data_IF_907014690103
#
_entry.id   IF_907014690103
#
_cell.length_a   1.000
_cell.length_b   1.000
_cell.length_c   1.000
_cell.angle_alpha   90.00
_cell.angle_beta   90.00
_cell.angle_gamma   90.00
#
_symmetry.space_group_name_H-M   'P 1'
#
loop_
_entity.id
_entity.type
_entity.pdbx_description
1 polymer ?
#
# COMPACT_ATOMS: atom_id res chain seq x y z
N UNK A 1 -11.94 -19.94 -8.07
CA UNK A 1 -10.89 -19.56 -7.59
C UNK A 1 -10.18 -19.16 -8.77
N UNK A 2 -9.02 -17.95 -8.09
CA UNK A 2 -8.39 -17.56 -8.85
C UNK A 2 -7.48 -18.21 -9.46
N UNK A 3 -7.24 -18.21 -10.91
CA UNK A 3 -6.39 -19.34 -11.63
C UNK A 3 -5.74 -18.31 -12.58
N UNK A 4 -5.80 -16.93 -12.90
CA UNK A 4 -5.35 -16.43 -13.89
C UNK A 4 -3.70 -15.94 -13.16
N UNK A 5 -2.51 -16.36 -14.00
CA UNK A 5 -1.12 -16.17 -13.70
C UNK A 5 -0.77 -14.64 -14.33
N UNK A 6 -0.48 -13.63 -13.17
CA UNK A 6 0.12 -12.61 -13.39
C UNK A 6 1.12 -11.84 -14.70
N UNK A 7 0.70 -11.70 -15.24
CA UNK A 7 2.50 -11.68 -16.59
C UNK A 7 2.17 -10.01 -17.48
N UNK A 8 2.87 -9.64 -18.52
CA UNK A 8 2.14 -8.29 -18.81
C UNK A 8 1.23 -8.54 -19.37
N UNK A 9 0.63 -9.22 -20.27
CA UNK A 9 -0.61 -9.24 -20.78
C UNK A 9 -1.87 -9.16 -19.91
N UNK A 10 -1.82 -10.05 -18.55
CA UNK A 10 -2.61 -10.13 -17.53
C UNK A 10 -1.82 -9.47 -16.58
N UNK A 11 -1.82 -8.17 -16.32
CA UNK A 11 -1.59 -7.32 -14.91
C UNK A 11 -2.38 -7.60 -13.89
N UNK A 12 -1.86 -6.99 -12.41
CA UNK A 12 -3.15 -6.64 -11.72
C UNK A 12 -2.86 -5.60 -11.32
N UNK A 13 -3.58 -4.69 -10.18
CA UNK A 13 -3.24 -3.78 -9.79
C UNK A 13 -3.00 -3.95 -7.93
N UNK A 14 -2.47 -3.50 -7.21
CA UNK A 14 -2.30 -3.00 -6.10
C UNK A 14 -2.58 -1.93 -5.77
N UNK A 15 -3.53 -1.52 -4.22
CA UNK A 15 -4.25 -0.61 -4.15
C UNK A 15 -3.98 -0.45 -3.06
N UNK A 16 -3.13 0.23 -2.07
CA UNK A 16 -3.09 0.82 -0.86
C UNK A 16 -4.20 1.97 -0.12
N UNK A 17 -5.19 1.65 0.61
CA UNK A 17 -5.36 2.71 1.52
C UNK A 17 -4.09 2.88 3.22
N UNK A 18 -3.79 3.83 2.91
CA UNK A 18 -2.85 4.22 4.01
C UNK A 18 -3.13 5.10 5.15
N UNK A 19 -3.44 4.85 6.24
CA UNK A 19 -4.24 5.47 7.40
C UNK A 19 -3.16 6.96 7.68
N UNK A 20 -3.49 8.03 7.75
CA UNK A 20 -2.13 9.26 7.99
C UNK A 20 -3.07 9.80 9.65
N UNK A 21 -3.89 9.93 10.06
CA UNK A 21 -4.44 10.78 10.70
C UNK A 21 -3.87 10.34 12.37
N UNK A 22 -4.07 11.21 13.13
CA UNK A 22 -3.46 11.79 14.30
C UNK A 22 -3.13 10.92 15.22
N UNK A 23 -3.95 9.54 15.66
CA UNK A 23 -3.21 7.99 16.22
C UNK A 23 -2.25 7.72 15.51
N UNK A 24 -2.16 7.34 14.35
CA UNK A 24 -0.37 6.86 13.83
C UNK A 24 1.05 7.83 14.38
N UNK A 25 0.39 8.59 15.17
CA UNK A 25 1.77 9.58 15.62
C UNK A 25 1.93 8.95 17.23
N UNK A 26 1.37 7.34 17.40
CA UNK A 26 1.88 6.64 18.84
C UNK A 26 3.01 5.88 18.15
N UNK A 27 4.01 5.62 19.32
CA UNK A 27 4.91 4.69 19.07
C UNK A 27 4.30 3.69 19.86
N UNK A 28 5.24 2.52 18.86
CA UNK A 28 5.17 1.29 18.64
C UNK A 28 6.70 0.71 18.80
N UNK A 29 6.59 -0.75 19.30
CA UNK A 29 7.65 -1.51 18.84
C UNK A 29 7.56 -2.43 17.53
N UNK A 30 8.39 -1.98 16.62
CA UNK A 30 8.32 -2.19 15.32
C UNK A 30 10.06 -3.11 14.86
N UNK A 31 9.88 -4.38 14.43
CA UNK A 31 11.12 -4.72 14.08
C UNK A 31 12.64 -4.35 15.21
N UNK A 32 12.29 -4.97 16.15
CA UNK A 32 13.33 -4.42 17.45
C UNK A 32 13.78 -2.34 17.85
N UNK A 33 12.99 -1.68 16.70
CA UNK A 33 13.05 -0.45 17.06
C UNK A 33 11.78 0.19 17.55
N UNK A 34 11.74 1.53 18.26
CA UNK A 34 10.46 2.43 18.46
C UNK A 34 10.11 3.09 17.48
N UNK A 35 9.34 2.94 16.88
CA UNK A 35 9.23 4.18 15.56
C UNK A 35 7.25 4.04 16.06
N UNK A 36 7.22 5.10 15.32
CA UNK A 36 5.59 5.95 15.12
C UNK A 36 5.12 4.76 14.31
N UNK A 37 3.73 4.88 14.33
CA UNK A 37 2.66 3.86 13.41
C UNK A 37 2.90 4.23 11.96
N UNK A 38 3.33 5.49 11.78
CA UNK A 38 3.19 6.27 10.76
C UNK A 38 4.16 6.08 9.93
N UNK A 39 5.82 5.83 10.55
CA UNK A 39 7.05 5.68 10.48
C UNK A 39 7.00 3.58 10.05
N UNK A 40 6.40 2.85 10.68
CA UNK A 40 6.08 1.70 10.55
C UNK A 40 5.59 1.46 9.55
N UNK A 41 4.70 2.28 9.09
CA UNK A 41 3.47 1.74 8.07
C UNK A 41 4.24 2.21 6.58
N UNK A 42 4.75 3.51 6.51
CA UNK A 42 5.62 4.29 5.88
C UNK A 42 6.92 3.27 5.32
N UNK A 43 7.73 2.58 6.01
CA UNK A 43 8.57 1.48 5.82
C UNK A 43 8.19 0.54 5.08
N UNK A 44 7.18 0.00 5.65
CA UNK A 44 6.33 -1.43 5.11
C UNK A 44 6.14 -1.34 3.49
N UNK A 45 5.64 -0.46 3.31
CA UNK A 45 4.57 0.34 2.34
C UNK A 45 5.62 0.54 0.97
N UNK A 46 7.10 1.04 1.72
CA UNK A 46 8.10 0.96 0.48
C UNK A 46 8.92 0.25 0.45
N UNK A 47 8.87 -0.97 1.25
CA UNK A 47 9.75 -2.31 1.38
C UNK A 47 8.59 -3.48 0.54
N UNK A 48 7.02 -3.00 0.14
CA UNK A 48 6.72 -3.26 -0.77
C UNK A 48 6.32 -3.04 -1.90
N UNK A 49 6.48 -2.24 -2.44
CA UNK A 49 6.97 -1.19 -3.73
C UNK A 49 7.71 -1.83 -4.17
N UNK A 50 9.44 -1.36 -3.39
CA UNK A 50 10.49 -2.01 -3.55
C UNK A 50 10.48 -3.46 -4.05
N UNK A 51 10.03 -4.19 -3.32
CA UNK A 51 9.44 -5.85 -4.02
C UNK A 51 9.10 -6.11 -5.19
N UNK A 52 8.04 -4.98 -5.20
CA UNK A 52 7.19 -5.22 -6.36
C UNK A 52 7.56 -5.29 -7.75
N UNK A 53 8.70 -4.24 -7.54
CA UNK A 53 9.59 -3.57 -8.73
C UNK A 53 10.85 -4.84 -8.97
N UNK A 54 11.41 -5.15 -7.80
CA UNK A 54 12.20 -6.08 -8.10
C UNK A 54 12.05 -7.49 -8.74
N UNK A 55 10.65 -7.87 -8.30
CA UNK A 55 9.92 -9.00 -8.87
C UNK A 55 9.88 -8.82 -10.22
N UNK A 56 9.46 -7.65 -10.62
CA UNK A 56 9.01 -7.17 -12.37
C UNK A 56 9.90 -6.85 -12.97
N UNK A 57 11.33 -7.05 -12.29
CA UNK A 57 12.78 -6.89 -12.94
C UNK A 57 13.28 -7.79 -13.90
N UNK A 58 13.33 -7.57 -15.09
CA UNK A 58 14.10 -8.67 -15.78
C UNK A 58 15.62 -8.05 -16.63
N UNK A 59 16.15 -8.73 -17.36
CA UNK A 59 17.77 -8.28 -17.86
C UNK A 59 17.22 -6.68 -19.03
N UNK A 60 16.31 -6.76 -19.59
CA UNK A 60 15.52 -5.84 -20.32
C UNK A 60 14.61 -4.34 -19.63
N UNK A 61 14.77 -4.73 -18.13
CA UNK A 61 14.20 -3.62 -17.67
C UNK A 61 13.08 -4.45 -16.50
N UNK A 62 12.22 -3.15 -15.99
CA UNK A 62 11.01 -3.47 -15.00
C UNK A 62 9.59 -3.55 -16.15
N UNK A 63 8.94 -4.71 -16.12
CA UNK A 63 8.04 -5.24 -16.87
C UNK A 63 6.79 -4.57 -16.18
N UNK A 64 6.07 -4.07 -16.48
CA UNK A 64 4.56 -3.76 -16.07
C UNK A 64 3.72 -4.92 -15.86
N UNK A 65 4.02 -5.81 -14.91
CA UNK A 65 3.03 -6.94 -14.06
C UNK A 65 2.26 -6.49 -13.45
N UNK A 66 2.25 -5.15 -12.74
CA UNK A 66 1.31 -4.61 -11.89
C UNK A 66 1.34 -3.13 -11.90
N UNK A 67 -0.11 -2.29 -11.84
CA UNK A 67 -0.19 -1.25 -11.14
C UNK A 67 -0.37 -0.95 -9.99
N UNK A 68 -0.13 0.05 -9.62
CA UNK A 68 0.23 0.54 -7.81
C UNK A 68 -0.60 2.00 -7.92
N UNK A 69 -1.10 1.53 -6.68
CA UNK A 69 -2.40 2.77 -6.40
C UNK A 69 -1.97 3.02 -5.29
N UNK A 70 -1.80 4.45 -4.77
CA UNK A 70 -1.40 4.40 -3.08
C UNK A 70 -2.48 6.00 -2.86
N UNK A 71 -3.65 5.72 -1.63
CA UNK A 71 -4.37 6.67 -1.07
C UNK A 71 -4.12 7.06 0.02
N UNK A 72 -3.65 7.88 0.71
CA UNK A 72 -3.16 8.48 1.98
C UNK A 72 -4.44 9.76 2.59
N UNK A 73 -4.66 8.95 4.05
CA UNK A 73 -6.35 9.95 4.01
C UNK A 73 -6.06 10.15 5.31
N UNK A 74 -6.57 11.58 5.74
CA UNK A 74 -5.99 11.93 7.06
C UNK A 74 -6.79 13.36 7.54
N UNK A 75 -7.24 14.47 8.44
CA UNK A 75 -7.55 15.37 8.19
C UNK A 75 -9.10 14.87 8.05
N UNK A 76 -9.90 16.18 7.70
CA UNK A 76 -11.39 16.11 7.82
C UNK A 76 -12.02 15.05 7.01
N UNK A 77 -11.44 15.61 5.48
CA UNK A 77 -12.13 14.56 4.20
C UNK A 77 -10.72 14.71 3.31
N UNK A 78 -9.37 14.85 3.77
CA UNK A 78 -8.38 15.06 2.67
C UNK A 78 -7.61 13.38 2.52
N UNK A 79 -7.91 12.90 1.81
CA UNK A 79 -7.95 11.85 0.62
C UNK A 79 -6.97 12.30 -0.73
N UNK A 80 -5.81 11.51 -0.78
CA UNK A 80 -4.42 12.05 -1.46
C UNK A 80 -3.62 10.67 -1.90
N UNK A 81 -2.87 11.19 -3.28
CA UNK A 81 -2.09 10.16 -3.76
C UNK A 81 -0.73 10.55 -2.66
N UNK A 82 -0.11 9.56 -2.19
CA UNK A 82 1.28 10.11 -1.49
C UNK A 82 2.42 9.60 -2.78
N UNK A 83 2.09 8.99 -3.82
CA UNK A 83 2.92 8.79 -4.45
C UNK A 83 4.02 10.21 -5.47
N UNK A 84 5.19 10.47 -6.19
CA UNK A 84 5.54 11.24 -6.43
C UNK A 84 4.26 12.04 -7.30
N UNK A 85 4.06 12.87 -7.96
CA UNK A 85 3.77 13.83 -8.15
C UNK A 85 2.11 13.59 -8.54
N UNK A 86 1.78 13.38 -6.99
CA UNK A 86 -0.06 12.73 -6.73
C UNK A 86 -0.32 12.12 -8.12
N UNK A 87 0.23 10.93 -8.89
CA UNK A 87 -0.34 10.44 -9.67
C UNK A 87 -1.07 8.71 -8.68
N UNK A 88 -2.53 9.08 -8.82
CA UNK A 88 -3.08 8.15 -8.61
C UNK A 88 -2.63 6.39 -8.55
N UNK A 89 -2.25 6.28 -9.67
CA UNK A 89 -2.41 4.82 -10.44
C UNK A 89 -0.75 5.07 -11.06
N UNK A 90 -0.11 4.56 -11.18
CA UNK A 90 1.07 3.92 -11.84
C UNK A 90 1.28 2.64 -12.15
N UNK A 91 1.97 2.40 -13.05
CA UNK A 91 2.73 0.94 -13.86
C UNK A 91 3.87 0.87 -12.72
N UNK A 92 4.15 -0.67 -12.63
CA UNK A 92 5.29 -0.78 -11.42
C UNK A 92 6.66 -0.41 -11.84
N UNK A 93 6.63 0.11 -13.31
CA UNK A 93 8.53 0.43 -14.35
C UNK A 93 8.46 1.87 -14.07
N UNK A 94 7.35 2.47 -13.69
CA UNK A 94 7.23 3.83 -13.28
C UNK A 94 7.79 4.64 -11.88
N UNK A 95 8.07 3.87 -10.97
CA UNK A 95 8.95 3.92 -9.61
C UNK A 95 10.49 3.46 -10.33
N UNK A 96 10.85 2.34 -11.12
CA UNK A 96 11.96 2.30 -11.18
C UNK A 96 12.60 3.17 -12.80
N UNK A 97 11.78 3.56 -13.45
CA UNK A 97 12.50 4.52 -13.95
C UNK A 97 12.56 5.99 -13.64
N UNK A 98 11.98 5.91 -12.56
CA UNK A 98 12.34 7.76 -11.65
C UNK A 98 13.45 7.14 -10.63
N UNK A 99 14.89 7.71 -10.44
CA UNK A 99 15.71 7.54 -9.45
C UNK A 99 14.82 7.79 -8.28
N UNK A 100 14.75 6.38 -7.02
CA UNK A 100 14.39 6.15 -6.08
C UNK A 100 14.51 6.62 -5.37
N UNK A 101 14.19 7.88 -4.31
CA UNK A 101 14.41 8.62 -3.08
C UNK A 101 15.03 6.96 -2.29
N UNK A 102 16.86 6.95 -1.58
CA UNK A 102 16.68 6.21 -1.16
C UNK A 102 17.57 6.49 0.21
N UNK A 103 17.08 6.14 1.31
CA UNK A 103 17.44 6.68 2.81
C UNK A 103 18.08 5.15 3.09
N UNK A 104 18.99 6.03 4.33
CA UNK A 104 19.62 4.73 4.82
C UNK A 104 19.50 4.00 5.72
N UNK A 105 18.73 3.05 5.60
CA UNK A 105 18.17 2.78 6.88
C UNK A 105 19.94 1.86 7.58
N UNK A 106 20.11 1.98 9.50
CA UNK A 106 20.52 1.06 10.30
C UNK A 106 20.10 -0.42 10.79
N UNK A 107 20.48 -1.27 10.40
CA UNK A 107 19.96 -2.53 10.49
C UNK A 107 20.71 -3.27 11.78
N UNK A 108 20.49 -4.06 12.48
CA UNK A 108 20.93 -5.01 13.34
C UNK A 108 21.29 -6.10 12.60
N UNK A 109 22.74 -6.75 12.71
CA UNK A 109 23.02 -8.30 11.82
C UNK A 109 23.38 -8.61 13.20
N UNK A 110 22.88 -10.16 13.30
CA UNK A 110 23.90 -11.40 14.55
C UNK A 110 24.82 -12.17 13.27
N UNK A 111 26.16 -11.59 14.08
CA UNK A 111 27.25 -12.35 13.29
C UNK A 111 27.31 -14.03 13.64
N UNK A 112 27.62 -14.75 12.76
CA UNK A 112 27.80 -16.08 13.37
C UNK A 112 28.42 -16.42 14.84
N UNK A 113 29.50 -15.47 15.36
CA UNK A 113 30.14 -15.41 16.62
C UNK A 113 28.81 -14.88 17.74
N UNK A 114 27.86 -14.63 17.26
CA UNK A 114 26.36 -14.12 18.45
C UNK A 114 26.50 -12.98 19.23
N UNK A 115 27.87 -11.85 18.02
CA UNK A 115 27.59 -10.47 18.58
C UNK A 115 26.80 -9.78 17.33
N UNK A 116 26.59 -8.53 17.58
CA UNK A 116 25.49 -7.61 16.91
C UNK A 116 26.19 -6.33 16.21
N UNK A 117 25.94 -6.88 14.59
CA UNK A 117 27.14 -5.22 13.79
C UNK A 117 25.98 -4.79 13.35
N UNK A 118 26.00 -3.11 13.24
CA UNK A 118 25.15 -2.76 12.51
C UNK A 118 25.71 -2.50 11.29
N UNK A 119 24.50 -2.38 10.63
CA UNK A 119 25.03 -2.49 8.87
C UNK A 119 23.90 -1.29 8.44
N UNK A 120 24.47 -0.97 7.56
CA UNK A 120 23.66 0.57 6.62
C UNK A 120 23.32 0.13 5.51
N UNK A 121 22.01 -0.22 5.15
CA UNK A 121 21.33 -1.02 4.18
C UNK A 121 20.93 0.24 3.20
N UNK A 122 20.74 0.72 1.70
CA UNK A 122 19.58 1.10 1.67
C UNK A 122 17.93 0.79 1.52
N UNK A 123 17.37 1.76 1.73
CA UNK A 123 15.99 1.86 1.90
C UNK A 123 15.59 2.75 1.15
N UNK A 124 14.25 2.09 0.03
CA UNK A 124 13.22 3.00 -0.64
C UNK A 124 12.63 4.02 0.28
N UNK A 125 12.37 5.03 -0.15
CA UNK A 125 11.62 6.37 0.35
C UNK A 125 10.91 6.77 -0.87
N UNK A 126 9.78 6.26 -1.27
CA UNK A 126 8.52 6.94 -1.77
C UNK A 126 7.31 7.58 -1.23
N UNK A 127 7.37 6.85 -0.14
CA UNK A 127 5.69 6.58 1.49
C UNK A 127 6.73 7.33 2.28
N UNK A 128 6.63 8.77 2.53
CA UNK A 128 6.93 9.58 3.57
C UNK A 128 5.76 9.58 4.84
N UNK A 129 6.42 9.06 6.14
CA UNK A 129 5.10 9.27 7.35
C UNK A 129 4.63 10.39 7.51
N UNK A 130 3.25 10.17 7.54
CA UNK A 130 2.14 11.07 7.83
C UNK A 130 1.06 10.83 9.25
N UNK A 131 0.82 12.10 10.30
CA UNK A 131 0.33 11.76 11.29
C UNK A 131 -0.47 12.95 11.30
N UNK A 132 -1.89 13.48 11.20
CA UNK A 132 -2.43 13.97 11.45
C UNK A 132 -3.82 14.26 11.37
N UNK A 133 -5.13 15.04 12.10
CA UNK A 133 -6.37 15.30 11.63
C UNK A 133 -7.19 13.77 11.87
N UNK A 134 -8.38 13.75 11.54
CA UNK A 134 -9.16 12.99 11.50
C UNK A 134 -8.90 11.39 10.69
N UNK A 135 -9.69 10.47 11.10
CA UNK A 135 -9.63 9.37 10.07
C UNK A 135 -10.65 9.05 8.90
N UNK A 136 -10.86 10.02 7.90
CA UNK A 136 -11.86 9.84 6.77
C UNK A 136 -11.69 8.61 5.75
N UNK A 137 -12.03 8.04 6.34
CA UNK A 137 -11.39 5.71 6.05
C UNK A 137 -12.80 6.13 4.54
N UNK A 138 -14.24 5.98 4.84
CA UNK A 138 -14.61 6.00 4.26
C UNK A 138 -14.63 6.95 3.01
N UNK A 139 -14.87 7.88 2.70
CA UNK A 139 -14.01 8.63 1.55
C UNK A 139 -13.01 8.21 1.32
N UNK A 140 -11.77 7.92 2.03
CA UNK A 140 -10.88 7.01 1.19
C UNK A 140 -11.21 6.07 0.38
N UNK A 141 -12.07 4.63 0.97
CA UNK A 141 -12.54 3.54 0.21
C UNK A 141 -13.06 3.56 -1.22
N UNK A 142 -14.47 5.13 -0.81
CA UNK A 142 -14.75 5.65 -1.88
C UNK A 142 -13.66 5.40 -3.14
N UNK A 143 -12.61 6.45 -2.89
CA UNK A 143 -11.69 6.67 -3.87
C UNK A 143 -10.87 5.42 -4.26
N UNK A 144 -10.40 4.65 -3.44
CA UNK A 144 -10.30 3.00 -3.57
C UNK A 144 -11.06 2.12 -4.74
N UNK A 145 -12.35 2.24 -4.19
CA UNK A 145 -13.41 1.79 -5.05
C UNK A 145 -13.39 2.10 -6.80
N UNK A 146 -13.54 3.90 -6.69
CA UNK A 146 -12.88 4.50 -7.96
C UNK A 146 -12.30 3.79 -8.51
N UNK A 147 -11.04 3.78 -8.11
CA UNK A 147 -9.79 3.44 -8.72
C UNK A 147 -9.89 2.19 -9.32
N UNK A 148 -10.33 1.52 -8.57
CA UNK A 148 -10.54 0.24 -8.82
C UNK A 148 -11.59 -0.60 -9.67
N UNK A 149 -12.45 0.18 -9.52
CA UNK A 149 -13.81 0.28 -11.11
C UNK A 149 -13.39 0.52 -12.03
N UNK A 150 -12.65 1.53 -12.29
CA UNK A 150 -12.01 2.34 -13.71
C UNK A 150 -11.20 1.29 -14.15
N UNK A 151 -10.27 0.29 -13.50
CA UNK A 151 -8.96 -0.12 -13.75
C UNK A 151 -9.61 -1.94 -13.88
N UNK A 152 -10.96 -2.45 -13.48
CA UNK A 152 -11.59 -3.75 -13.74
C UNK A 152 -12.01 -2.91 -15.51
N UNK A 153 -12.67 -1.83 -15.45
CA UNK A 153 -13.68 -1.60 -16.65
C UNK A 153 -12.72 -1.49 -17.75
N UNK A 154 -11.52 -1.67 -17.42
CA UNK A 154 -10.36 -1.59 -18.84
C UNK A 154 -10.86 -2.62 -19.74
N UNK A 155 -10.94 -3.08 -20.97
CA UNK A 155 -10.89 -4.55 -21.85
C UNK A 155 -9.60 -4.84 -21.44
N UNK A 156 -8.10 -4.08 -21.56
CA UNK A 156 -7.27 -4.88 -21.37
C UNK A 156 -6.84 -5.45 -19.97
N UNK A 157 -7.59 -5.81 -18.81
CA UNK A 157 -7.37 -6.04 -18.08
C UNK A 157 -8.81 -7.20 -17.71
N UNK A 158 -9.88 -7.42 -18.61
CA UNK A 158 -11.16 -8.24 -18.09
C UNK A 158 -10.78 -9.78 -17.56
N UNK A 159 -9.82 -10.00 -18.30
CA UNK A 159 -9.32 -12.09 -17.81
C UNK A 159 -8.03 -11.79 -16.98
N UNK A 160 -7.83 -10.41 -16.51
CA UNK A 160 -6.63 -10.21 -15.30
C UNK A 160 -6.87 -10.84 -14.30
N UNK A 161 -6.10 -11.25 -13.26
CA UNK A 161 -6.16 -11.50 -11.64
C UNK A 161 -6.82 -9.97 -11.37
N UNK A 162 -7.82 -10.32 -10.57
CA UNK A 162 -8.93 -9.09 -9.70
C UNK A 162 -7.59 -8.03 -9.04
N UNK A 163 -8.08 -6.76 -8.61
CA UNK A 163 -6.96 -6.19 -8.06
C UNK A 163 -7.12 -6.07 -6.24
N UNK A 164 -5.89 -6.33 -5.86
CA UNK A 164 -5.72 -6.59 -4.10
C UNK A 164 -5.67 -5.41 -3.95
N UNK A 165 -6.63 -4.94 -2.37
CA UNK A 165 -6.52 -3.64 -2.11
C UNK A 165 -6.34 -4.17 -0.61
N UNK A 166 -5.29 -3.03 -0.25
CA UNK A 166 -5.07 -3.21 1.50
C UNK A 166 -5.58 -2.17 2.10
N UNK A 167 -6.12 -2.08 2.81
CA UNK A 167 -6.48 -0.91 3.87
C UNK A 167 -5.47 -1.06 5.04
N UNK A 168 -4.91 -0.26 5.39
CA UNK A 168 -3.76 -0.45 6.84
C UNK A 168 -4.24 0.75 7.42
N UNK A 169 -5.07 0.78 8.52
CA UNK A 169 -5.72 1.72 9.82
C UNK A 169 -5.16 1.11 11.12
N UNK A 170 -4.48 1.90 12.10
CA UNK A 170 -5.10 1.90 13.52
C UNK A 170 -6.62 2.10 14.18
N UNK A 171 -7.12 2.54 13.73
CA UNK A 171 -8.74 3.30 14.22
C UNK A 171 -9.83 3.25 13.62
N UNK A 172 -10.77 3.63 13.69
CA UNK A 172 -12.29 3.51 12.87
C UNK A 172 -12.76 4.52 12.47
N UNK A 173 -13.49 4.37 11.66
CA UNK A 173 -13.60 5.86 10.28
C UNK A 173 -14.26 7.12 11.30
N UNK A 174 -14.27 7.92 10.85
CA UNK A 174 -14.61 9.69 11.91
C UNK A 174 -15.52 9.81 10.63
N UNK A 175 -15.96 9.69 9.62
CA UNK A 175 -16.56 10.31 8.44
C UNK A 175 -17.72 9.24 8.20
N UNK A 176 -18.17 8.47 8.45
CA UNK A 176 -19.12 7.50 8.13
C UNK A 176 -19.50 6.39 9.61
N UNK A 177 -20.95 5.94 9.64
CA UNK A 177 -21.33 5.17 10.27
C UNK A 177 -20.72 3.30 9.50
N UNK A 178 -21.00 2.53 10.56
CA UNK A 178 -20.47 0.90 9.90
C UNK A 178 -21.38 0.46 9.17
N UNK A 179 -22.64 1.17 8.75
CA UNK A 179 -23.87 0.29 7.47
C UNK A 179 -22.99 1.14 5.99
N UNK A 180 -22.71 2.31 6.33
CA UNK A 180 -22.12 3.01 5.49
C UNK A 180 -20.15 2.52 4.99
N UNK A 181 -20.02 2.65 5.84
CA UNK A 181 -18.38 1.90 5.90
C UNK A 181 -18.73 0.37 5.19
N UNK A 182 -19.10 -0.44 5.40
CA UNK A 182 -19.82 -2.04 5.24
C UNK A 182 -20.21 -1.58 3.74
N UNK A 183 -21.28 -0.80 3.42
CA UNK A 183 -21.54 -0.69 2.19
C UNK A 183 -20.55 -0.35 1.18
N UNK A 184 -19.19 0.16 0.93
CA UNK A 184 -18.43 0.88 0.33
C UNK A 184 -17.37 -0.44 0.47
N UNK A 185 -17.36 -1.18 1.28
CA UNK A 185 -16.82 -2.19 1.76
C UNK A 185 -16.97 -3.33 0.63
N UNK A 186 -18.54 -3.74 0.52
CA UNK A 186 -19.01 -4.70 0.06
C UNK A 186 -18.84 -3.98 -1.80
N UNK A 187 -19.47 -2.75 -2.22
CA UNK A 187 -19.36 -2.26 -3.61
C UNK A 187 -17.54 -2.47 -4.02
N UNK A 188 -16.95 -2.61 -3.35
CA UNK A 188 -15.43 -2.71 -3.59
C UNK A 188 -15.02 -4.64 -4.14
N UNK A 189 -15.86 -4.91 -3.05
CA UNK A 189 -15.50 -6.51 -3.61
C UNK A 189 -16.97 -7.35 -4.02
N UNK A 190 -17.49 -6.16 -4.84
CA UNK A 190 -18.54 -6.76 -5.83
C UNK A 190 -17.43 -6.04 -7.19
N UNK A 191 -16.38 -5.65 -7.04
CA UNK A 191 -16.16 -5.66 -8.61
C UNK A 191 -15.02 -6.98 -8.82
N UNK A 192 -14.99 -6.75 -10.39
CA UNK A 192 -14.77 -8.20 -10.70
C UNK A 192 -13.67 -7.95 -11.69
N UNK A 193 -13.39 -9.13 -12.34
CA UNK A 193 -12.57 -9.45 -13.68
C UNK A 193 -13.08 -10.76 -13.76
N UNK A 194 -12.61 -11.62 -15.02
CA UNK A 194 -13.35 -12.90 -15.74
C UNK A 194 -12.28 -14.03 -14.61
N UNK A 195 -11.35 -13.74 -13.90
CA UNK A 195 -10.66 -14.56 -12.77
C UNK A 195 -11.21 -14.63 -11.45
N UNK A 196 -12.21 -13.46 -10.84
CA UNK A 196 -12.75 -13.35 -9.90
C UNK A 196 -13.17 -11.92 -8.97
N UNK A 197 -13.60 -12.22 -7.87
CA UNK A 197 -13.99 -10.23 -7.20
C UNK A 197 -12.66 -9.92 -6.59
N UNK A 198 -12.60 -8.62 -7.03
CA UNK A 198 -11.38 -7.48 -6.17
C UNK A 198 -11.18 -7.97 -4.60
N UNK A 199 -9.90 -8.18 -3.89
CA UNK A 199 -9.77 -9.04 -2.58
C UNK A 199 -9.58 -7.31 -1.99
N UNK A 200 -10.49 -7.45 -0.83
CA UNK A 200 -10.34 -6.77 0.00
C UNK A 200 -9.45 -6.89 1.16
N UNK A 201 -8.57 -6.34 2.05
CA UNK A 201 -7.80 -6.97 3.15
C UNK A 201 -7.38 -5.62 3.62
N UNK A 202 -8.07 -5.98 5.24
CA UNK A 202 -8.08 -4.72 6.10
C UNK A 202 -6.75 -5.14 6.81
N UNK A 203 -5.70 -4.07 7.25
CA UNK A 203 -4.76 -4.72 8.30
C UNK A 203 -4.97 -3.65 9.31
N UNK A 204 -4.97 -3.66 10.82
CA UNK A 204 -5.17 -3.29 12.15
C UNK A 204 -3.22 -3.15 12.52
N UNK A 205 -2.84 -1.90 12.62
CA UNK A 205 -2.11 -1.96 13.07
C UNK A 205 -1.95 -1.70 15.05
N UNK A 206 -2.12 -2.40 15.91
CA UNK A 206 -2.20 -1.79 17.33
C UNK A 206 -0.54 -1.48 17.96
N UNK A 207 -0.77 -1.04 18.88
CA UNK A 207 0.36 -1.33 19.28
C UNK A 207 0.16 -2.39 20.83
N UNK A 208 1.03 -3.18 20.16
CA UNK A 208 1.39 -4.54 20.94
C UNK A 208 1.85 -4.17 22.24
N UNK A 209 1.16 -4.85 22.91
CA UNK A 209 1.45 -4.74 24.81
C UNK A 209 2.86 -5.01 24.87
N UNK A 210 3.52 -4.58 25.58
CA UNK A 210 5.19 -4.62 25.60
C UNK A 210 5.62 -5.70 26.78
#
# INVERSE_FOLDING_TARGET
MYTQSITRNHRTAFILAIDCSGSMAESILFRGRRLTKAEAVAGITNDLLFELVERARRSDGVRDYYDIAVVGYSGDDEVRSPLPDGEERVPVSAPAAREMPVRTEVIEHRLPDGSIALREIPAPSWIEPQAAGQTPMCEALRRVRDIAAEWTARAANAESFPPVVFNITDGEATDCDDEELRAVCNQIKALETADGNVLLINIHIAAGDA
#
